data_IF_345124955213
#
_entry.id   IF_345124955213
#
_cell.length_a   1.000
_cell.length_b   1.000
_cell.length_c   1.000
_cell.angle_alpha   90.00
_cell.angle_beta   90.00
_cell.angle_gamma   90.00
#
_symmetry.space_group_name_H-M   'P 1'
#
loop_
_entity.id
_entity.type
_entity.pdbx_description
1 polymer ?
#
# COMPACT_ATOMS: atom_id res chain seq x y z
N UNK A 1 -18.77 -3.19 18.95
CA UNK A 1 -17.79 -2.54 18.16
C UNK A 1 -17.35 -1.24 19.12
N UNK A 2 -16.23 -0.81 19.15
CA UNK A 2 -15.92 0.22 19.85
C UNK A 2 -15.77 1.24 18.50
N UNK A 3 -16.41 2.28 18.81
CA UNK A 3 -16.24 3.54 17.58
C UNK A 3 -15.07 3.72 17.45
N UNK A 4 -14.49 3.90 16.44
CA UNK A 4 -13.19 3.96 15.53
C UNK A 4 -12.89 5.34 15.67
N UNK A 5 -14.07 6.27 15.56
CA UNK A 5 -14.08 7.25 14.87
C UNK A 5 -12.74 8.31 15.70
N UNK A 6 -12.23 8.58 14.31
CA UNK A 6 -10.65 9.41 14.27
C UNK A 6 -9.70 8.64 15.67
N UNK A 7 -9.53 7.13 15.94
CA UNK A 7 -8.29 7.17 16.68
C UNK A 7 -7.49 7.49 15.35
N UNK A 8 -6.15 8.19 15.95
CA UNK A 8 -5.09 8.21 15.30
C UNK A 8 -4.52 7.23 16.14
N UNK A 9 -4.31 5.57 15.42
CA UNK A 9 -3.47 4.69 15.63
C UNK A 9 -1.90 5.78 14.86
N UNK A 10 -1.30 5.41 16.28
CA UNK A 10 0.35 5.83 15.88
C UNK A 10 0.62 4.50 15.41
N UNK A 11 1.02 4.00 14.22
CA UNK A 11 1.78 2.95 13.96
C UNK A 11 3.16 3.74 13.90
N UNK A 12 4.26 3.14 14.35
CA UNK A 12 5.47 3.79 14.77
C UNK A 12 5.95 2.37 14.17
N UNK A 13 6.30 2.25 12.93
CA UNK A 13 7.38 1.36 12.87
C UNK A 13 8.00 1.69 12.92
N UNK A 14 9.38 1.21 13.64
CA UNK A 14 10.30 1.99 15.06
C UNK A 14 11.35 2.37 14.17
N UNK A 15 11.56 2.72 12.66
CA UNK A 15 12.57 2.79 11.94
C UNK A 15 12.01 4.07 10.31
N UNK A 16 12.89 5.03 10.99
CA UNK A 16 13.38 6.09 9.69
C UNK A 16 12.98 7.34 9.75
N UNK A 17 11.39 7.67 10.50
CA UNK A 17 11.02 8.99 10.64
C UNK A 17 10.21 9.06 11.75
N UNK A 18 10.25 9.91 12.64
CA UNK A 18 9.84 10.36 13.64
C UNK A 18 8.04 10.85 13.28
N UNK A 19 7.97 9.75 12.32
CA UNK A 19 6.82 10.36 11.85
C UNK A 19 5.45 9.88 12.26
N UNK A 20 4.49 10.30 12.76
CA UNK A 20 2.85 9.37 12.68
C UNK A 20 2.29 9.14 11.39
N UNK A 21 2.07 7.56 11.10
CA UNK A 21 1.24 7.20 10.50
C UNK A 21 0.20 7.31 10.52
N UNK A 22 -1.15 8.53 9.65
CA UNK A 22 -1.89 8.67 10.04
C UNK A 22 -3.20 7.77 9.24
N UNK A 23 -4.16 7.24 9.73
CA UNK A 23 -5.10 6.05 9.37
C UNK A 23 -6.37 7.06 9.51
N UNK A 24 -7.08 7.57 8.68
CA UNK A 24 -8.11 7.95 9.01
C UNK A 24 -9.37 7.05 8.16
N UNK A 25 -10.48 6.99 8.49
CA UNK A 25 -11.70 6.59 8.17
C UNK A 25 -13.04 7.23 7.14
N UNK A 26 -13.10 6.75 6.02
CA UNK A 26 -13.96 7.30 5.20
C UNK A 26 -15.32 8.36 5.67
N UNK A 27 -15.94 7.85 7.03
CA UNK A 27 -17.11 7.88 7.57
C UNK A 27 -16.70 9.54 8.11
N UNK A 28 -15.23 9.85 8.48
CA UNK A 28 -14.89 10.95 9.08
C UNK A 28 -14.67 12.41 7.95
N UNK A 29 -15.22 11.96 6.69
CA UNK A 29 -15.25 12.66 5.11
C UNK A 29 -16.31 13.15 5.10
N UNK A 30 -16.59 14.72 4.58
CA UNK A 30 -17.82 14.71 3.47
C UNK A 30 -18.06 13.72 2.94
N UNK A 31 -19.52 13.38 2.72
CA UNK A 31 -20.15 12.78 2.07
C UNK A 31 -19.89 13.19 0.22
N UNK A 32 -19.43 14.04 0.07
CA UNK A 32 -19.20 14.11 -1.61
C UNK A 32 -17.79 13.08 -1.70
N UNK A 33 -17.15 13.29 -0.70
CA UNK A 33 -15.44 12.57 -0.32
C UNK A 33 -15.85 10.94 0.30
N UNK A 34 -16.83 10.47 0.93
CA UNK A 34 -17.25 9.39 0.75
C UNK A 34 -17.22 7.99 0.08
N UNK A 35 -16.47 7.71 0.28
CA UNK A 35 -16.26 6.56 -0.91
C UNK A 35 -17.75 5.27 -0.59
N UNK A 36 -18.06 5.18 -1.48
CA UNK A 36 -19.33 3.56 -1.41
C UNK A 36 -18.46 2.77 -1.66
N UNK A 37 -18.28 2.69 -2.72
CA UNK A 37 -18.25 0.73 -3.31
C UNK A 37 -16.91 -0.17 -3.36
N UNK A 38 -15.84 0.37 -3.81
CA UNK A 38 -15.19 -1.12 -3.83
C UNK A 38 -13.37 -1.25 -3.66
N UNK A 39 -12.93 0.05 -3.41
CA UNK A 39 -11.94 0.12 -2.48
C UNK A 39 -11.50 0.04 -0.71
N UNK A 40 -10.63 -0.96 -0.40
CA UNK A 40 -10.86 -0.84 0.93
C UNK A 40 -9.51 0.03 1.91
N UNK A 41 -8.95 0.52 0.91
CA UNK A 41 -7.96 1.54 1.84
C UNK A 41 -7.11 1.81 0.48
N UNK A 42 -6.73 3.09 0.38
CA UNK A 42 -5.72 3.58 -0.42
C UNK A 42 -4.96 5.04 0.07
N UNK A 43 -3.69 5.31 -0.74
CA UNK A 43 -2.46 6.12 0.37
C UNK A 43 -2.15 6.79 -1.36
N UNK A 44 -1.95 7.95 -1.08
CA UNK A 44 -0.94 9.10 -2.06
C UNK A 44 -0.10 9.88 -1.80
N UNK A 45 1.39 10.47 -2.15
CA UNK A 45 2.11 11.18 -1.44
C UNK A 45 1.68 12.42 -1.28
N UNK A 46 0.39 12.95 -1.70
CA UNK A 46 -0.39 14.39 -1.14
C UNK A 46 -1.88 14.10 -0.46
N UNK A 47 -1.94 12.43 -0.07
CA UNK A 47 -3.12 12.71 0.61
C UNK A 47 -3.02 13.00 2.10
N UNK A 48 -2.44 13.43 2.76
CA UNK A 48 -2.16 13.99 4.22
C UNK A 48 -2.70 15.91 3.77
N UNK A 49 -2.21 16.28 2.70
CA UNK A 49 -2.91 17.49 2.57
C UNK A 49 -4.21 17.66 2.16
N UNK A 50 -4.74 16.46 1.37
CA UNK A 50 -6.29 16.49 1.24
C UNK A 50 -6.99 16.13 2.47
N UNK A 51 -6.65 15.58 3.56
CA UNK A 51 -6.73 15.32 4.44
C UNK A 51 -6.44 15.89 5.95
N UNK A 52 -5.89 17.04 5.61
CA UNK A 52 -5.30 18.12 7.01
C UNK A 52 -6.59 18.84 7.38
N UNK A 53 -7.26 19.21 6.42
CA UNK A 53 -8.16 20.47 6.69
C UNK A 53 -9.68 19.28 7.73
N UNK A 54 -9.66 18.30 8.00
CA UNK A 54 -10.43 17.52 8.55
C UNK A 54 -9.71 16.61 9.39
N UNK A 55 -8.52 16.45 9.63
CA UNK A 55 -8.16 15.73 10.89
C UNK A 55 -6.73 16.85 11.56
N UNK A 56 -6.97 17.25 12.96
CA UNK A 56 -6.44 17.99 13.19
C UNK A 56 -4.53 17.89 13.46
N UNK A 57 -4.38 17.75 11.87
CA UNK A 57 -2.98 16.98 11.94
C UNK A 57 -1.98 18.21 11.53
N UNK A 58 -0.58 18.66 12.08
CA UNK A 58 0.65 19.55 12.20
C UNK A 58 1.25 18.41 11.27
N UNK A 59 1.88 19.45 10.08
CA UNK A 59 3.21 19.03 9.50
C UNK A 59 2.32 17.90 8.08
N UNK A 60 3.30 17.52 7.14
CA UNK A 60 3.16 16.63 6.50
C UNK A 60 3.82 15.40 7.20
N UNK A 61 3.05 14.20 6.26
CA UNK A 61 3.25 13.28 7.16
C UNK A 61 2.63 11.88 5.95
N UNK A 62 2.59 10.69 6.25
CA UNK A 62 2.42 9.55 5.83
C UNK A 62 0.87 9.50 5.55
N UNK A 63 -0.37 9.22 5.05
CA UNK A 63 -1.68 8.74 5.48
C UNK A 63 -2.44 7.64 4.61
N UNK A 64 -3.22 7.13 5.24
CA UNK A 64 -4.19 6.20 4.70
C UNK A 64 -5.27 6.01 4.98
N UNK A 65 -6.14 6.52 3.77
CA UNK A 65 -7.33 6.31 3.68
C UNK A 65 -8.38 5.08 3.90
N UNK A 66 -9.34 4.47 4.71
CA UNK A 66 -9.57 3.54 5.46
C UNK A 66 -10.90 3.57 4.97
N UNK A 67 -11.69 2.75 4.26
CA UNK A 67 -12.92 2.22 3.58
C UNK A 67 -13.69 1.57 5.07
N UNK A 68 -14.28 2.31 6.03
CA UNK A 68 -14.63 1.74 7.51
C UNK A 68 -16.11 1.24 7.27
N UNK A 69 -16.64 1.56 6.56
CA UNK A 69 -18.13 0.81 5.69
C UNK A 69 -18.16 -0.49 5.22
N UNK A 70 -17.10 -0.97 4.15
CA UNK A 70 -16.44 -2.21 3.84
C UNK A 70 -15.79 -2.66 4.64
N UNK A 71 -14.77 -2.62 5.72
CA UNK A 71 -14.22 -3.17 6.89
C UNK A 71 -14.90 -3.61 7.85
N UNK A 72 -16.33 -2.90 7.67
CA UNK A 72 -17.38 -3.94 9.19
C UNK A 72 -17.98 -4.62 8.46
N UNK A 73 -18.00 -5.12 7.33
CA UNK A 73 -18.78 -6.60 6.67
C UNK A 73 -17.35 -7.19 6.01
N UNK A 74 -15.97 -6.94 7.08
CA UNK A 74 -14.81 -7.70 6.32
C UNK A 74 -14.23 -8.56 8.02
N UNK A 75 -13.41 -9.71 8.19
CA UNK A 75 -12.95 -10.50 8.76
C UNK A 75 -11.86 -9.21 9.99
N UNK A 76 -12.51 -9.99 10.98
CA UNK A 76 -11.41 -8.65 11.97
C UNK A 76 -10.13 -7.89 11.27
N UNK A 77 -9.34 -9.02 11.06
CA UNK A 77 -7.74 -8.64 10.82
C UNK A 77 -7.29 -8.23 9.90
N UNK A 78 -8.87 -7.71 9.25
CA UNK A 78 -8.82 -7.32 7.49
C UNK A 78 -7.90 -5.61 7.45
N UNK A 79 -8.34 -5.21 8.42
CA UNK A 79 -7.88 -4.20 8.78
C UNK A 79 -5.77 -3.70 8.72
N UNK A 80 -4.89 -4.96 9.18
CA UNK A 80 -3.97 -5.06 9.29
C UNK A 80 -3.65 -5.42 8.10
N UNK A 81 -4.32 -5.84 6.80
CA UNK A 81 -3.87 -6.84 5.45
C UNK A 81 -4.05 -4.95 5.18
N UNK A 82 -4.92 -4.19 5.20
CA UNK A 82 -4.93 -3.07 4.40
C UNK A 82 -3.87 -2.09 4.27
N UNK A 83 -3.71 -1.93 5.59
CA UNK A 83 -2.40 -0.84 6.51
C UNK A 83 -1.12 -1.24 5.90
N UNK A 84 -1.18 -2.48 5.99
CA UNK A 84 0.17 -3.26 5.32
C UNK A 84 0.27 -3.04 4.16
N UNK A 85 -0.77 -3.43 3.37
CA UNK A 85 -0.85 -2.80 1.69
C UNK A 85 -0.24 -1.77 1.62
N UNK A 86 -0.91 -0.68 1.82
CA UNK A 86 -0.71 0.65 1.61
C UNK A 86 0.64 1.29 2.46
N UNK A 87 0.94 0.99 3.78
CA UNK A 87 2.04 1.52 3.91
C UNK A 87 3.07 0.60 3.05
N UNK A 88 2.97 -0.65 2.49
CA UNK A 88 4.07 -0.73 1.79
C UNK A 88 4.22 0.08 0.18
N UNK A 89 3.66 0.79 -0.29
CA UNK A 89 3.68 1.73 -0.92
C UNK A 89 4.27 2.92 -0.75
N UNK A 90 3.59 3.40 0.83
CA UNK A 90 4.65 4.39 1.14
C UNK A 90 6.24 4.06 1.23
N UNK A 91 6.51 2.78 1.53
CA UNK A 91 8.31 2.45 2.22
C UNK A 91 8.49 2.89 0.53
N UNK A 92 7.94 1.83 -0.78
CA UNK A 92 8.35 1.25 -1.94
C UNK A 92 8.52 3.29 -2.47
N UNK A 93 7.47 3.68 -2.34
CA UNK A 93 7.78 5.35 -3.08
C UNK A 93 8.32 6.08 -2.24
N UNK A 94 8.76 6.04 -0.93
CA UNK A 94 10.06 6.68 -0.73
C UNK A 94 11.32 5.95 -0.67
N UNK A 95 11.36 4.73 -0.78
CA UNK A 95 12.85 4.25 -1.33
C UNK A 95 13.26 5.10 -2.64
N UNK A 96 12.32 4.87 -3.37
CA UNK A 96 12.45 5.10 -5.34
C UNK A 96 13.03 6.58 -5.05
N UNK A 97 12.32 7.59 -4.30
CA UNK A 97 11.83 9.01 -3.81
C UNK A 97 13.25 9.86 -3.20
N UNK A 98 13.46 8.95 -2.32
CA UNK A 98 13.79 8.95 -1.08
C UNK A 98 13.80 10.28 -0.14
N UNK A 99 12.10 10.50 -0.49
CA UNK A 99 11.22 11.45 0.23
C UNK A 99 9.81 11.52 0.09
N UNK A 100 9.26 11.40 0.81
CA UNK A 100 7.14 10.54 0.56
C UNK A 100 6.99 12.06 -0.45
N UNK A 101 7.78 13.02 -0.63
CA UNK A 101 7.05 14.31 -1.25
C UNK A 101 8.34 15.13 -1.65
N UNK A 102 7.86 15.88 -2.89
CA UNK A 102 8.78 16.71 -3.13
C UNK A 102 8.95 17.78 -2.57
N UNK A 103 9.87 19.00 -2.64
CA UNK A 103 10.02 20.20 -2.06
C UNK A 103 9.05 20.60 -3.33
N UNK A 104 8.00 21.40 -2.94
CA UNK A 104 7.08 21.90 -4.09
C UNK A 104 6.35 21.15 -4.67
N UNK A 105 6.10 19.90 -4.68
CA UNK A 105 4.98 18.80 -5.09
C UNK A 105 3.23 19.57 -4.21
N UNK A 106 3.26 21.05 -4.75
CA UNK A 106 1.55 21.13 -5.08
C UNK A 106 1.07 20.58 -5.54
N UNK A 107 0.28 19.72 -5.82
CA UNK A 107 -0.55 18.96 -6.82
C UNK A 107 -0.82 20.06 -8.46
N UNK A 108 -0.89 19.96 -8.96
CA UNK A 108 -0.97 21.19 -9.96
C UNK A 108 -2.77 21.71 -9.55
N UNK A 109 -3.73 20.76 -9.01
CA UNK A 109 -4.46 21.22 -7.68
C UNK A 109 -4.92 20.37 -7.31
N UNK A 110 -4.90 20.62 -6.07
CA UNK A 110 -5.08 19.57 -4.65
C UNK A 110 -6.57 19.07 -5.21
N UNK A 111 -7.45 19.80 -5.86
CA UNK A 111 -8.95 19.36 -6.19
C UNK A 111 -8.89 17.99 -7.24
N UNK A 112 -7.89 17.69 -8.40
CA UNK A 112 -7.86 17.17 -9.22
C UNK A 112 -6.78 15.61 -9.02
N UNK A 113 -5.77 16.09 -7.45
CA UNK A 113 -5.11 14.76 -7.11
C UNK A 113 -6.30 14.25 -6.23
N UNK A 114 -7.20 14.95 -5.33
CA UNK A 114 -8.24 14.54 -4.75
C UNK A 114 -9.86 13.63 -5.64
N UNK A 115 -9.57 14.30 -7.09
CA UNK A 115 -10.75 13.76 -8.34
C UNK A 115 -9.94 12.59 -8.61
N UNK A 116 -8.24 12.21 -8.91
CA UNK A 116 -7.65 10.86 -8.46
C UNK A 116 -7.78 10.19 -7.74
N UNK A 117 -7.43 10.03 -6.78
CA UNK A 117 -7.29 9.50 -5.80
C UNK A 117 -9.06 8.88 -5.62
N UNK A 118 -9.96 9.78 -5.43
CA UNK A 118 -11.40 9.14 -4.73
C UNK A 118 -12.10 8.72 -5.98
N UNK A 119 -11.44 8.78 -7.70
CA UNK A 119 -11.66 7.99 -9.00
C UNK A 119 -11.55 7.07 -9.05
N UNK A 120 -9.83 6.58 -8.17
CA UNK A 120 -9.00 5.43 -8.31
C UNK A 120 -10.13 4.00 -7.60
N UNK A 121 -10.80 4.77 -5.93
CA UNK A 121 -11.61 4.36 -5.15
C UNK A 121 -12.64 3.76 -5.44
N UNK A 122 -13.57 4.90 -6.63
CA UNK A 122 -14.69 4.76 -6.98
C UNK A 122 -14.55 3.41 -7.95
N UNK A 123 -13.37 3.63 -9.19
CA UNK A 123 -13.20 2.80 -10.56
C UNK A 123 -12.81 1.07 -10.10
N UNK A 124 -12.80 0.88 -8.72
CA UNK A 124 -12.17 -0.92 -8.70
C UNK A 124 -12.98 -1.27 -8.99
N UNK A 125 -14.23 -1.29 -9.66
CA UNK A 125 -15.28 -2.09 -10.09
C UNK A 125 -14.79 -3.63 -10.61
N UNK A 126 -14.01 -3.33 -11.67
CA UNK A 126 -13.58 -4.56 -12.71
C UNK A 126 -12.14 -4.31 -12.42
N UNK A 127 -11.86 -5.48 -12.13
CA UNK A 127 -10.16 -6.34 -11.51
C UNK A 127 -9.14 -4.96 -11.91
N UNK A 128 -9.18 -3.93 -11.44
CA UNK A 128 -7.67 -3.26 -11.58
C UNK A 128 -6.60 -3.93 -11.53
N UNK A 129 -6.19 -4.25 -12.79
CA UNK A 129 -4.53 -4.87 -12.43
C UNK A 129 -3.92 -3.49 -11.82
N UNK A 130 -2.65 -4.33 -11.19
CA UNK A 130 -1.88 -3.38 -10.85
C UNK A 130 -0.71 -2.32 -12.45
N UNK A 131 -1.29 -1.70 -12.39
CA UNK A 131 -0.31 -1.04 -13.14
C UNK A 131 1.13 -1.86 -12.04
N UNK A 132 1.87 -2.76 -13.10
CA UNK A 132 2.96 -3.04 -13.59
C UNK A 132 4.18 -1.78 -13.98
N UNK A 133 3.79 -0.28 -12.96
CA UNK A 133 4.27 0.41 -12.86
C UNK A 133 5.89 0.22 -12.49
N UNK A 134 6.86 0.83 -13.33
CA UNK A 134 8.05 0.43 -12.10
C UNK A 134 7.95 0.73 -10.88
N UNK A 135 9.12 -0.78 -10.20
CA UNK A 135 9.53 -0.49 -8.56
C UNK A 135 8.60 -1.25 -7.96
N UNK A 136 7.43 -1.69 -8.71
CA UNK A 136 6.53 -3.32 -7.72
C UNK A 136 6.77 -4.01 -7.22
N UNK A 137 8.36 -4.85 -6.97
CA UNK A 137 9.55 -5.39 -6.81
C UNK A 137 9.77 -4.66 -5.55
N UNK A 138 9.95 -3.80 -5.44
CA UNK A 138 10.14 -2.98 -3.76
C UNK A 138 9.05 -2.53 -3.63
N UNK A 139 8.03 -2.81 -3.75
CA UNK A 139 6.41 -2.99 -3.06
C UNK A 139 6.29 -3.91 -2.70
N UNK A 140 6.36 -5.58 -3.20
CA UNK A 140 6.31 -6.82 -3.41
C UNK A 140 7.34 -7.45 -2.08
N UNK A 141 8.33 -6.92 -1.52
CA UNK A 141 9.35 -7.00 -0.89
C UNK A 141 8.81 -6.15 0.42
N UNK A 142 8.35 -4.78 0.31
CA UNK A 142 8.63 -4.39 1.16
C UNK A 142 6.70 -4.89 2.40
N UNK A 143 6.02 -5.10 1.13
CA UNK A 143 4.79 -5.48 1.83
C UNK A 143 4.52 -6.99 2.45
N UNK A 144 5.76 -7.91 1.91
CA UNK A 144 6.11 -8.84 2.59
C UNK A 144 6.74 -9.07 4.16
N UNK A 145 7.99 -8.29 4.37
CA UNK A 145 8.41 -7.84 5.25
C UNK A 145 7.43 -7.24 6.44
N UNK A 146 7.03 -6.43 6.37
CA UNK A 146 5.67 -5.98 6.86
C UNK A 146 4.88 -6.71 7.40
N UNK A 147 4.43 -7.84 6.73
CA UNK A 147 3.58 -8.99 7.33
C UNK A 147 4.62 -9.96 7.92
N UNK A 148 5.83 -10.08 7.33
CA UNK A 148 7.00 -11.11 8.16
C UNK A 148 6.54 -10.48 9.52
N UNK A 149 6.90 -9.47 10.17
CA UNK A 149 7.14 -8.70 11.52
C UNK A 149 5.87 -8.81 12.07
N UNK A 150 4.68 -8.41 11.52
CA UNK A 150 3.26 -8.26 11.77
C UNK A 150 3.34 -9.97 12.31
N UNK A 151 3.03 -11.01 11.86
CA UNK A 151 2.99 -12.51 12.31
C UNK A 151 3.90 -12.54 13.43
N UNK A 152 5.11 -12.28 13.37
CA UNK A 152 6.09 -12.22 14.77
C UNK A 152 5.31 -11.60 16.08
N UNK A 153 4.75 -10.53 15.79
CA UNK A 153 4.38 -9.90 16.63
C UNK A 153 2.64 -10.15 16.94
N UNK A 154 2.47 -11.35 16.85
CA UNK A 154 1.23 -12.25 16.80
C UNK A 154 -0.19 -11.89 16.05
N UNK A 155 -0.06 -11.12 14.93
CA UNK A 155 -1.03 -11.00 13.96
C UNK A 155 -1.21 -12.04 13.28
N UNK A 156 -2.27 -12.46 12.22
CA UNK A 156 -2.29 -13.20 11.39
C UNK A 156 -3.10 -13.46 10.34
N UNK A 157 -2.43 -13.20 9.26
CA UNK A 157 -2.96 -13.38 7.74
C UNK A 157 -2.28 -14.07 6.63
N UNK A 158 -2.83 -14.62 5.50
CA UNK A 158 -2.43 -15.48 4.82
C UNK A 158 -1.80 -14.68 3.68
N UNK A 159 -0.53 -14.82 3.07
CA UNK A 159 0.36 -13.88 2.03
C UNK A 159 -1.06 -13.36 0.61
N UNK A 160 -1.58 -14.41 0.89
CA UNK A 160 -2.52 -14.03 -0.77
C UNK A 160 -3.78 -13.07 -0.06
N UNK A 161 -3.86 -12.42 1.27
CA UNK A 161 -4.74 -11.45 0.99
C UNK A 161 -4.06 -10.41 0.85
N UNK A 162 -2.66 -10.17 0.82
CA UNK A 162 -1.94 -8.91 0.34
C UNK A 162 -2.11 -8.30 -0.64
N UNK A 163 -1.67 -9.11 -1.78
CA UNK A 163 -2.01 -9.26 -3.69
C UNK A 163 -2.18 -10.93 -3.84
N UNK A 164 -3.33 -10.91 -4.66
CA UNK A 164 -3.53 -12.01 -5.46
C UNK A 164 -3.37 -12.43 -6.85
N UNK A 165 -3.62 -13.19 -7.28
CA UNK A 165 -3.42 -13.69 -8.79
C UNK A 165 -4.03 -12.52 -9.81
N UNK A 166 -5.30 -12.05 -9.67
CA UNK A 166 -5.78 -10.88 -10.23
C UNK A 166 -5.26 -9.51 -10.37
N UNK A 167 -3.29 -9.84 -9.51
CA UNK A 167 -2.76 -8.70 -9.94
C UNK A 167 -1.98 -9.45 -10.92
N UNK A 168 -2.42 -10.44 -11.86
CA UNK A 168 -1.25 -11.14 -12.67
C UNK A 168 0.21 -11.40 -11.93
N UNK A 169 0.50 -11.23 -10.63
CA UNK A 169 1.42 -12.02 -10.08
C UNK A 169 1.19 -13.51 -9.48
N UNK A 170 2.40 -14.48 -9.60
CA UNK A 170 2.53 -15.69 -8.95
C UNK A 170 2.20 -15.79 -7.39
N UNK A 171 1.75 -16.71 -7.26
CA UNK A 171 1.12 -16.53 -6.01
C UNK A 171 1.97 -16.13 -4.78
N UNK A 172 1.67 -14.86 -3.70
CA UNK A 172 2.19 -14.70 -2.80
C UNK A 172 3.37 -15.43 -1.79
N UNK A 173 2.64 -16.50 -1.76
CA UNK A 173 3.05 -17.99 -1.12
C UNK A 173 5.10 -18.20 -1.74
N UNK A 174 4.81 -18.18 -2.90
CA UNK A 174 6.16 -18.41 -3.85
C UNK A 174 6.99 -17.18 -3.64
N UNK A 175 6.60 -16.12 -3.56
CA UNK A 175 7.50 -14.78 -2.73
C UNK A 175 8.10 -14.63 -1.24
N UNK A 176 7.10 -15.27 -0.63
CA UNK A 176 7.36 -15.84 0.73
C UNK A 176 8.76 -16.54 0.73
N UNK A 177 8.45 -17.88 -0.17
CA UNK A 177 9.66 -19.05 0.00
C UNK A 177 10.97 -18.36 -0.50
N UNK A 178 10.91 -17.77 -1.23
CA UNK A 178 12.35 -16.75 -2.33
C UNK A 178 12.82 -15.73 -1.23
N UNK A 179 12.12 -14.98 -0.67
CA UNK A 179 12.65 -14.17 0.62
C UNK A 179 12.92 -15.26 2.10
N UNK A 180 12.71 -15.80 2.08
CA UNK A 180 12.54 -16.56 3.53
C UNK A 180 13.89 -16.01 3.70
N UNK A 181 15.17 -16.29 3.45
CA UNK A 181 16.85 -16.23 3.93
C UNK A 181 16.88 -14.60 4.39
N UNK A 182 16.01 -13.65 3.15
CA UNK A 182 15.92 -12.34 3.47
C UNK A 182 15.44 -11.83 5.20
N UNK A 183 14.40 -12.39 4.86
CA UNK A 183 13.18 -12.24 6.35
C UNK A 183 14.12 -12.75 7.56
N UNK A 184 14.83 -13.88 7.61
CA UNK A 184 15.55 -14.14 9.10
C UNK A 184 16.87 -13.53 9.19
N UNK A 185 17.52 -12.79 7.94
CA UNK A 185 18.74 -12.20 8.15
C UNK A 185 18.34 -10.71 8.51
N UNK A 186 17.56 -10.00 7.85
CA UNK A 186 16.94 -8.84 7.93
C UNK A 186 15.82 -8.33 8.97
N UNK A 187 15.26 -9.27 9.77
CA UNK A 187 14.12 -9.00 10.33
C UNK A 187 13.98 -7.40 11.40
N UNK A 188 15.31 -7.51 11.70
CA UNK A 188 15.25 -5.70 12.70
C UNK A 188 15.50 -5.03 11.55
N UNK A 189 15.92 -5.14 10.15
CA UNK A 189 16.39 -3.68 9.58
C UNK A 189 15.12 -3.01 9.43
N UNK A 190 16.04 -1.41 8.96
CA UNK A 190 14.70 -0.85 8.36
C UNK A 190 13.92 -1.05 7.50
N UNK A 191 12.82 -1.16 6.76
CA UNK A 191 12.34 -1.43 5.61
C UNK A 191 12.85 -0.58 4.29
N UNK A 192 13.56 0.25 4.25
CA UNK A 192 14.37 1.56 3.68
C UNK A 192 15.94 0.81 2.75
N UNK A 193 16.44 0.29 4.29
CA UNK A 193 17.82 -0.80 4.15
C UNK A 193 17.30 -1.91 3.58
N UNK A 194 16.30 -2.83 3.39
CA UNK A 194 15.78 -4.04 3.05
C UNK A 194 16.17 -3.25 1.51
N UNK A 195 14.93 -2.30 0.69
CA UNK A 195 14.97 -2.33 -0.18
C UNK A 195 16.11 -1.83 -1.00
N UNK A 196 16.99 -1.03 -0.36
CA UNK A 196 18.39 -0.84 -0.59
C UNK A 196 18.92 -1.75 -0.95
N UNK A 197 18.31 -2.96 -0.31
CA UNK A 197 19.92 -3.96 -0.61
C UNK A 197 19.52 -4.67 -1.68
N UNK A 198 20.31 -5.54 -2.45
CA UNK A 198 19.97 -6.24 -3.54
C UNK A 198 18.79 -7.52 -3.63
N UNK A 199 17.67 -7.66 -3.80
CA UNK A 199 17.13 -8.80 -3.54
C UNK A 199 17.61 -9.90 -3.97
N UNK A 200 17.28 -11.37 -2.85
CA UNK A 200 17.49 -12.81 -3.52
C UNK A 200 17.34 -12.95 -5.21
N UNK A 201 17.82 -13.56 -5.45
CA UNK A 201 18.19 -13.82 -6.72
C UNK A 201 17.16 -14.68 -7.20
N UNK A 202 16.49 -15.73 -6.00
CA UNK A 202 15.27 -16.70 -6.48
C UNK A 202 13.56 -15.39 -6.45
N UNK A 203 13.78 -14.63 -5.53
CA UNK A 203 12.69 -13.24 -5.73
C UNK A 203 12.60 -12.66 -7.12
N UNK A 204 13.77 -11.93 -7.24
CA UNK A 204 14.10 -11.59 -8.70
C UNK A 204 14.04 -12.50 -9.94
N UNK A 205 14.01 -13.62 -10.31
CA UNK A 205 13.64 -14.57 -11.15
C UNK A 205 12.32 -14.71 -11.06
N UNK A 206 11.63 -14.84 -10.07
CA UNK A 206 10.27 -14.96 -10.05
C UNK A 206 9.20 -13.65 -10.52
N UNK A 207 9.82 -12.16 -9.85
CA UNK A 207 9.51 -10.91 -10.06
C UNK A 207 9.82 -10.89 -11.87
N UNK A 208 10.65 -11.11 -12.65
CA UNK A 208 10.82 -11.09 -14.11
C UNK A 208 10.39 -11.71 -14.96
N UNK A 209 9.78 -13.21 -14.21
CA UNK A 209 8.85 -13.84 -15.07
C UNK A 209 7.62 -13.30 -14.72
N UNK A 210 6.96 -12.93 -13.73
CA UNK A 210 5.89 -12.27 -13.76
C UNK A 210 5.74 -10.66 -14.44
N UNK A 211 6.89 -10.32 -14.30
CA UNK A 211 6.63 -8.99 -15.43
C UNK A 211 6.81 -9.00 -16.79
N UNK A 212 7.52 -9.74 -17.45
CA UNK A 212 7.85 -10.47 -18.58
C UNK A 212 6.05 -10.73 -18.79
N UNK A 213 5.31 -12.06 -18.08
CA UNK A 213 4.08 -12.17 -18.35
C UNK A 213 3.26 -11.49 -18.81
N UNK A 214 3.39 -9.95 -17.72
CA UNK A 214 2.32 -9.54 -17.96
C UNK A 214 2.04 -7.95 -19.08
N UNK A 215 3.67 -7.93 -19.41
CA UNK A 215 4.12 -7.38 -20.13
C UNK A 215 3.47 -7.80 -22.26
N UNK A 216 3.76 -8.97 -21.86
CA UNK A 216 3.02 -9.67 -23.16
C UNK A 216 1.34 -10.09 -22.82
N UNK A 217 0.84 -9.87 -21.87
CA UNK A 217 -0.62 -9.97 -21.63
C UNK A 217 -1.02 -8.67 -22.63
N UNK A 218 -0.42 -7.41 -21.77
CA UNK A 218 -0.91 -5.59 -22.02
C UNK A 218 -0.57 -5.79 -23.72
N UNK A 219 0.33 -6.08 -24.24
CA UNK A 219 0.56 -6.13 -25.33
C UNK A 219 -0.81 -6.69 -26.61
N UNK A 220 -1.23 -7.15 -25.88
CA UNK A 220 -2.19 -7.92 -26.60
C UNK A 220 -3.99 -7.39 -26.99
N UNK A 221 -4.02 -6.90 -25.20
CA UNK A 221 -4.92 -5.81 -25.07
C UNK A 221 -5.12 -4.55 -25.93
N UNK A 222 -3.60 -4.21 -26.19
CA UNK A 222 -3.59 -3.04 -26.94
C UNK A 222 -3.76 -2.85 -28.57
N UNK A 223 -4.54 -4.40 -29.17
CA UNK A 223 -4.68 -4.75 -30.28
C UNK A 223 -6.00 -5.50 -30.91
N UNK A 224 -6.87 -5.00 -29.90
CA UNK A 224 -8.47 -5.26 -30.58
C UNK A 224 -8.75 -4.39 -31.11
N UNK A 225 -8.89 -4.49 -32.47
CA UNK A 225 -9.76 -3.81 -33.80
C UNK A 225 -10.67 -3.16 -33.48
#
# INVERSE_FOLDING_TARGET
>A
MENWAASTIAYSPKTEADSVLYLVGTKSLPNELSVRDNCVGTTSGCLDLLLRPRVCWKGRGPAILVNDGLLAQMEPHFLSVVVIHELAHIMARLHERGQLWAPGESPRSLDDEAKEVFATVRSSSNGSSPPMCGDCDNWIRAVLHLRHRAVQDGDYFYPERLFTRDYGLTNASFYVQALYREFVAKVDSPIAEILRSEPPEGFQLLWEHDFATYVQFSSKKGKRP
#
